data_IF_307194300109
#
_entry.id   IF_307194300109
#
_cell.length_a   1.000
_cell.length_b   1.000
_cell.length_c   1.000
_cell.angle_alpha   90.00
_cell.angle_beta   90.00
_cell.angle_gamma   90.00
#
_symmetry.space_group_name_H-M   'P 1'
#
loop_
_entity.id
_entity.type
_entity.pdbx_description
1 polymer ?
#
# COMPACT_ATOMS: atom_id res chain seq x y z
N UNK A 1 -4.42 -4.71 -22.07
CA UNK A 1 -4.59 -4.06 -21.13
C UNK A 1 -4.25 -2.55 -21.72
N UNK A 2 -4.83 -1.64 -21.27
CA UNK A 2 -4.73 -0.40 -21.60
C UNK A 2 -3.52 0.06 -20.77
N UNK A 3 -2.33 0.53 -21.59
CA UNK A 3 -1.05 1.07 -21.02
C UNK A 3 -1.38 2.30 -20.42
N UNK A 4 -0.44 2.20 -19.06
CA UNK A 4 -0.37 3.58 -17.82
C UNK A 4 0.39 4.33 -18.75
N UNK A 5 -0.44 5.57 -19.14
CA UNK A 5 0.69 7.11 -19.25
C UNK A 5 1.21 7.11 -18.24
N UNK A 6 2.53 7.74 -18.92
CA UNK A 6 3.55 8.26 -17.58
C UNK A 6 2.71 9.79 -17.15
N UNK A 7 1.45 10.24 -17.29
CA UNK A 7 1.06 11.12 -16.21
C UNK A 7 0.61 10.14 -15.40
N UNK A 8 -0.30 9.10 -15.44
CA UNK A 8 -0.86 8.10 -14.64
C UNK A 8 -0.07 8.09 -13.51
N UNK A 9 1.27 7.24 -13.74
CA UNK A 9 1.93 6.86 -13.08
C UNK A 9 2.48 8.06 -12.16
N UNK A 10 2.68 9.21 -12.52
CA UNK A 10 3.22 10.01 -11.45
C UNK A 10 2.21 10.61 -10.59
N UNK A 11 0.88 10.57 -10.70
CA UNK A 11 -0.23 10.61 -9.83
C UNK A 11 -0.56 9.99 -8.89
N UNK A 12 -0.02 8.36 -9.89
CA UNK A 12 -0.13 6.97 -8.51
C UNK A 12 1.18 7.38 -7.86
N UNK A 13 2.49 7.58 -8.24
CA UNK A 13 3.54 7.85 -7.62
C UNK A 13 3.47 8.84 -6.25
N UNK A 14 2.56 9.66 -6.84
CA UNK A 14 2.66 10.65 -5.38
C UNK A 14 1.27 10.75 -4.59
N UNK A 15 0.83 9.61 -4.67
CA UNK A 15 -0.51 8.96 -4.09
C UNK A 15 0.07 8.05 -2.88
N UNK A 16 -0.40 8.29 -1.57
CA UNK A 16 -0.09 7.68 -0.57
C UNK A 16 -0.64 6.79 -0.24
N UNK A 17 -2.32 6.72 -0.38
CA UNK A 17 -3.24 5.62 -0.20
C UNK A 17 -3.91 5.60 -2.08
N UNK A 18 -4.89 4.22 -1.80
CA UNK A 18 -5.66 3.59 -2.74
C UNK A 18 -6.52 3.14 -2.62
N UNK A 19 -8.00 3.49 -2.86
CA UNK A 19 -9.13 2.54 -2.98
C UNK A 19 -9.04 1.22 -3.73
N UNK A 20 -9.69 -0.12 -3.04
CA UNK A 20 -9.20 -0.96 -4.28
C UNK A 20 -11.07 -2.02 -3.87
N UNK A 21 -11.30 -2.02 -5.24
CA UNK A 21 -12.87 -2.80 -5.20
C UNK A 21 -12.10 -4.26 -6.11
N UNK A 22 -12.04 -5.03 -5.25
CA UNK A 22 -12.15 -6.77 -5.92
C UNK A 22 -13.37 -6.73 -6.64
N UNK A 23 -13.29 -7.44 -7.82
CA UNK A 23 -14.48 -7.92 -8.23
C UNK A 23 -14.97 -9.85 -8.19
N UNK A 24 -16.48 -9.98 -7.70
CA UNK A 24 -17.35 -11.17 -7.38
C UNK A 24 -17.27 -11.87 -9.19
N UNK A 25 -17.65 -13.05 -8.55
CA UNK A 25 -17.88 -14.03 -9.95
C UNK A 25 -19.01 -13.56 -11.00
N UNK A 26 -19.79 -12.14 -10.93
CA UNK A 26 -20.92 -11.98 -11.33
C UNK A 26 -20.57 -10.81 -12.04
N UNK A 27 -19.35 -10.40 -11.97
CA UNK A 27 -18.90 -9.11 -12.53
C UNK A 27 -19.10 -7.89 -11.62
N UNK A 28 -19.71 -7.90 -10.40
CA UNK A 28 -19.86 -6.98 -9.86
C UNK A 28 -18.63 -6.48 -8.77
N UNK A 29 -18.56 -5.16 -8.43
CA UNK A 29 -17.05 -4.81 -7.55
C UNK A 29 -17.67 -4.42 -5.96
N UNK A 30 -16.70 -5.48 -5.29
CA UNK A 30 -17.30 -5.26 -3.98
C UNK A 30 -16.88 -3.92 -3.33
N UNK A 31 -17.54 -3.42 -2.01
CA UNK A 31 -16.88 -2.30 -1.64
C UNK A 31 -15.66 -1.33 -1.55
N UNK A 32 -15.46 -0.53 -1.51
CA UNK A 32 -13.91 -0.11 -1.99
C UNK A 32 -12.93 -0.21 -0.45
N UNK A 33 -12.23 -0.63 -0.50
CA UNK A 33 -11.11 -0.85 1.02
C UNK A 33 -10.07 0.48 0.92
N UNK A 34 -10.02 1.65 1.33
CA UNK A 34 -8.67 2.02 1.31
C UNK A 34 -7.68 1.89 2.18
N UNK A 35 -6.02 1.77 1.53
CA UNK A 35 -5.09 1.38 2.04
C UNK A 35 -3.77 2.07 1.28
N UNK A 36 -3.00 1.99 2.29
CA UNK A 36 -1.39 2.65 1.32
C UNK A 36 -0.86 1.97 0.42
N UNK A 37 -0.50 2.48 -0.47
CA UNK A 37 0.12 1.61 -1.52
C UNK A 37 2.00 2.29 -1.96
N UNK A 38 2.63 1.29 -2.19
CA UNK A 38 3.81 1.73 -2.64
C UNK A 38 3.87 1.55 -3.63
N UNK A 39 4.58 2.68 -4.92
CA UNK A 39 4.88 2.55 -6.18
C UNK A 39 6.39 1.93 -6.29
N UNK A 40 6.52 1.18 -7.09
CA UNK A 40 8.10 0.81 -7.35
C UNK A 40 8.52 0.38 -9.05
N UNK A 41 8.84 1.61 -9.81
CA UNK A 41 8.55 1.06 -11.22
C UNK A 41 7.49 1.51 -12.08
N UNK A 42 6.78 0.63 -12.76
CA UNK A 42 5.47 0.60 -13.26
C UNK A 42 4.75 -0.49 -12.27
N UNK A 43 5.46 -0.72 -11.34
CA UNK A 43 3.55 -1.80 -10.43
C UNK A 43 3.70 -0.62 -8.94
N UNK A 44 2.31 -1.26 -8.57
CA UNK A 44 1.79 -0.80 -7.31
C UNK A 44 1.78 -2.49 -6.54
N UNK A 45 2.40 -1.86 -4.93
CA UNK A 45 1.86 -2.54 -4.48
C UNK A 45 1.33 -2.15 -2.89
N UNK A 46 0.51 -3.29 -2.64
CA UNK A 46 -0.27 -3.12 -1.26
C UNK A 46 -0.02 -4.69 -0.54
N UNK A 47 -0.13 -4.11 0.87
CA UNK A 47 -0.04 -5.34 1.37
C UNK A 47 -1.25 -5.58 2.42
N UNK A 48 -1.63 -6.67 2.86
CA UNK A 48 -3.08 -6.87 3.45
C UNK A 48 -2.32 -6.80 5.10
N UNK A 49 -2.88 -6.19 6.44
CA UNK A 49 -2.09 -6.05 7.69
C UNK A 49 -2.71 -7.53 8.31
N UNK A 50 -3.79 -7.94 7.66
CA UNK A 50 -4.93 -9.20 8.41
C UNK A 50 -4.01 -10.19 7.97
N UNK A 51 -2.70 -9.87 7.15
CA UNK A 51 -2.46 -11.53 5.95
C UNK A 51 -2.95 -12.14 5.11
N UNK A 52 -2.85 -12.88 4.50
CA UNK A 52 -3.37 -13.62 3.41
C UNK A 52 -5.42 -14.23 3.81
N UNK A 53 -5.29 -13.84 5.23
CA UNK A 53 -7.19 -14.11 6.20
C UNK A 53 -7.75 -12.70 5.94
N UNK A 54 -7.39 -11.58 5.61
CA UNK A 54 -7.74 -10.46 5.17
C UNK A 54 -9.26 -10.42 4.12
N UNK A 55 -10.53 -10.39 4.85
CA UNK A 55 -11.28 -10.29 4.12
C UNK A 55 -11.02 -9.66 2.44
N UNK A 56 -10.35 -8.35 2.45
CA UNK A 56 -9.94 -8.39 1.22
C UNK A 56 -9.15 -8.67 0.28
N UNK A 57 -8.10 -9.61 0.90
CA UNK A 57 -7.10 -9.82 0.07
C UNK A 57 -8.17 -11.30 -0.19
N UNK A 58 -8.47 -12.17 0.26
CA UNK A 58 -9.65 -12.94 -0.11
C UNK A 58 -10.39 -12.92 -1.19
N UNK A 59 -10.78 -11.89 -1.48
CA UNK A 59 -11.65 -10.77 -2.31
C UNK A 59 -10.69 -10.93 -3.38
N UNK A 60 -9.61 -10.50 -3.64
CA UNK A 60 -9.35 -10.28 -4.91
C UNK A 60 -8.34 -11.75 -5.14
N UNK A 61 -7.77 -12.14 -3.89
CA UNK A 61 -7.59 -13.60 -4.51
C UNK A 61 -8.39 -14.52 -5.20
N UNK A 62 -9.49 -14.50 -4.93
CA UNK A 62 -10.53 -15.22 -5.59
C UNK A 62 -10.74 -15.03 -7.15
N UNK A 63 -10.55 -13.87 -8.01
CA UNK A 63 -10.60 -13.52 -9.34
C UNK A 63 -9.44 -12.70 -9.70
N UNK A 64 -8.42 -12.55 -8.81
CA UNK A 64 -7.05 -11.74 -9.65
C UNK A 64 -7.43 -10.45 -10.13
N UNK A 65 -8.42 -9.59 -10.05
CA UNK A 65 -9.29 -8.74 -10.87
C UNK A 65 -9.76 -7.61 -9.90
N UNK A 66 -10.20 -6.79 -10.21
CA UNK A 66 -10.73 -5.30 -9.68
C UNK A 66 -10.23 -4.04 -10.35
N UNK A 67 -10.91 -3.01 -9.44
CA UNK A 67 -10.62 -1.98 -9.75
C UNK A 67 -10.00 -1.07 -8.19
N UNK A 68 -8.71 -0.02 -9.29
CA UNK A 68 -8.19 0.83 -8.41
C UNK A 68 -8.62 2.61 -8.58
N UNK A 69 -8.81 3.01 -7.40
CA UNK A 69 -8.68 4.59 -7.84
C UNK A 69 -7.55 4.73 -7.05
N UNK A 70 -6.75 6.17 -7.34
CA UNK A 70 -5.54 6.49 -6.82
C UNK A 70 -5.10 7.76 -7.24
N UNK A 71 -4.67 8.82 -6.90
CA UNK A 71 -4.44 9.70 -7.43
C UNK A 71 -5.51 10.39 -8.31
N UNK A 72 -6.74 10.50 -8.05
CA UNK A 72 -7.78 10.89 -9.06
C UNK A 72 -7.77 9.81 -10.36
N UNK A 73 -6.89 8.56 -10.51
CA UNK A 73 -7.34 7.94 -11.82
C UNK A 73 -7.82 6.77 -11.14
N UNK A 74 -8.88 6.32 -12.00
CA UNK A 74 -9.17 5.47 -11.99
C UNK A 74 -9.18 4.15 -12.98
N UNK A 75 -8.72 2.76 -12.46
CA UNK A 75 -8.36 1.94 -13.59
C UNK A 75 -8.80 0.76 -13.16
N UNK A 76 -8.95 -0.36 -14.00
CA UNK A 76 -9.36 -1.74 -14.00
C UNK A 76 -7.74 -2.77 -13.78
N UNK A 77 -7.57 -3.34 -13.25
CA UNK A 77 -6.54 -4.15 -12.71
C UNK A 77 -6.46 -5.62 -12.50
N UNK A 78 -5.41 -6.20 -12.60
CA UNK A 78 -5.08 -7.50 -12.26
C UNK A 78 -4.01 -7.42 -11.36
N UNK A 79 -4.34 -8.43 -10.51
CA UNK A 79 -3.41 -8.79 -9.19
C UNK A 79 -3.14 -9.88 -9.07
N UNK A 80 -1.44 -9.65 -8.74
CA UNK A 80 0.02 -10.98 -8.57
C UNK A 80 -0.07 -10.71 -6.84
N UNK A 81 0.55 -12.37 -6.66
CA UNK A 81 1.35 -12.21 -5.73
C UNK A 81 3.04 -11.37 -5.62
N UNK A 82 3.15 -10.42 -5.01
CA UNK A 82 4.23 -9.49 -5.30
C UNK A 82 5.15 -10.64 -4.52
N UNK A 83 6.45 -11.27 -5.38
CA UNK A 83 7.54 -12.13 -4.42
C UNK A 83 8.59 -10.79 -3.75
N UNK A 84 8.15 -10.41 -2.91
CA UNK A 84 8.61 -9.97 -2.30
C UNK A 84 10.04 -10.41 -1.25
N UNK A 85 10.25 -11.93 -1.29
CA UNK A 85 11.21 -12.34 -0.94
C UNK A 85 12.15 -12.56 -1.86
N UNK A 86 12.43 -12.45 -3.23
CA UNK A 86 13.16 -12.16 -4.04
C UNK A 86 14.15 -11.17 -4.19
N UNK A 87 13.50 -10.36 -3.46
CA UNK A 87 14.06 -8.99 -2.94
C UNK A 87 15.07 -8.63 -1.72
N UNK A 88 15.19 -9.61 -1.08
CA UNK A 88 15.51 -9.36 0.01
C UNK A 88 17.24 -9.51 -0.02
N UNK A 89 17.82 -10.50 -1.04
CA UNK A 89 19.16 -10.64 -0.98
C UNK A 89 19.53 -9.33 -1.28
N UNK A 90 19.26 -8.84 -2.39
CA UNK A 90 19.57 -7.79 -3.18
C UNK A 90 19.54 -5.80 -2.18
N UNK A 91 17.82 -6.15 -1.86
CA UNK A 91 17.94 -5.20 -0.90
C UNK A 91 18.37 -5.03 0.46
N UNK A 92 18.77 -6.00 1.18
CA UNK A 92 19.33 -6.08 2.65
C UNK A 92 20.55 -5.26 2.70
N UNK A 93 21.60 -5.69 1.89
CA UNK A 93 23.20 -4.61 2.39
C UNK A 93 22.55 -3.04 1.97
N UNK A 94 21.73 -2.94 1.55
CA UNK A 94 21.46 -1.41 1.29
C UNK A 94 20.56 -0.76 2.30
N UNK A 95 19.57 -1.57 3.10
CA UNK A 95 19.02 -1.48 4.48
C UNK A 95 20.46 -0.38 5.43
N UNK A 96 20.68 -2.10 5.43
CA UNK A 96 21.84 -2.48 6.56
C UNK A 96 22.73 -1.15 6.77
N UNK A 97 23.57 -0.55 5.29
CA UNK A 97 24.81 0.65 5.01
C UNK A 97 23.54 1.57 5.42
N UNK A 98 22.46 1.84 5.11
CA UNK A 98 21.52 3.20 5.00
C UNK A 98 21.75 3.89 4.03
N UNK A 99 22.13 3.32 2.91
CA UNK A 99 21.71 3.61 1.62
C UNK A 99 20.27 3.91 1.05
N UNK A 100 19.76 2.71 1.38
CA UNK A 100 18.18 2.69 1.62
C UNK A 100 17.61 2.75 3.21
N UNK A 101 16.20 4.29 3.08
CA UNK A 101 15.92 4.70 4.33
C UNK A 101 14.93 4.15 4.81
N UNK A 102 14.41 2.64 4.65
CA UNK A 102 12.87 2.37 4.61
C UNK A 102 12.48 3.16 6.06
N UNK A 103 12.73 3.72 6.98
CA UNK A 103 12.40 4.56 7.62
C UNK A 103 11.89 5.76 7.30
N UNK A 104 11.45 6.26 6.00
CA UNK A 104 10.72 7.62 5.83
C UNK A 104 9.41 7.22 5.99
N UNK A 105 8.78 6.08 6.39
CA UNK A 105 7.40 5.89 6.05
C UNK A 105 7.10 6.58 7.95
N UNK A 106 8.09 6.99 8.70
CA UNK A 106 7.72 7.40 9.51
C UNK A 106 7.73 9.25 9.84
N UNK A 107 6.42 9.50 9.70
CA UNK A 107 6.16 11.45 9.59
C UNK A 107 5.97 11.82 10.85
N UNK A 108 6.35 10.87 11.98
CA UNK A 108 5.98 11.79 13.51
C UNK A 108 6.74 11.02 14.34
N UNK A 109 7.35 11.59 14.97
CA UNK A 109 7.86 11.25 16.19
C UNK A 109 7.45 11.69 17.92
N UNK A 110 7.09 10.69 18.61
CA UNK A 110 6.26 10.96 20.05
C UNK A 110 7.26 10.23 21.12
N UNK A 111 7.53 10.83 22.34
CA UNK A 111 7.80 9.89 23.42
C UNK A 111 6.44 9.12 23.93
N UNK A 112 7.54 8.22 24.49
CA UNK A 112 6.78 6.78 24.82
C UNK A 112 5.30 7.01 25.80
N UNK A 113 5.38 8.47 26.75
CA UNK A 113 4.36 8.74 27.07
C UNK A 113 3.03 9.37 26.52
N UNK A 114 3.29 9.57 24.97
CA UNK A 114 1.79 10.00 24.17
C UNK A 114 1.80 8.61 23.46
N UNK A 115 1.87 7.78 23.56
CA UNK A 115 1.69 6.84 22.70
C UNK A 115 0.32 6.56 22.24
N UNK A 116 -0.47 6.75 23.16
CA UNK A 116 -2.57 6.91 23.02
C UNK A 116 -2.06 8.01 21.80
N UNK A 117 -1.77 8.73 21.90
CA UNK A 117 -1.71 10.01 20.62
C UNK A 117 -1.37 9.34 19.27
N UNK A 118 0.02 8.92 19.50
CA UNK A 118 0.27 8.10 18.14
C UNK A 118 -0.43 7.45 17.47
N UNK A 119 -1.12 6.08 18.44
CA UNK A 119 -2.68 5.43 17.75
C UNK A 119 -3.71 6.13 17.37
N UNK A 120 -4.27 7.05 18.05
CA UNK A 120 -5.23 8.07 17.58
C UNK A 120 -4.61 9.10 15.81
N UNK A 121 -3.21 9.68 16.06
CA UNK A 121 -3.15 10.36 15.01
C UNK A 121 -3.13 9.05 14.01
N UNK A 122 -2.56 7.99 13.78
CA UNK A 122 -2.75 6.90 12.62
C UNK A 122 -4.54 6.42 12.56
N UNK A 123 -4.86 6.30 13.59
CA UNK A 123 -6.42 6.04 13.50
C UNK A 123 -7.18 7.21 12.80
N UNK A 124 -6.99 8.63 13.16
CA UNK A 124 -7.60 9.69 12.31
C UNK A 124 -7.09 10.08 10.81
N UNK A 125 -5.97 9.12 10.63
CA UNK A 125 -5.08 9.50 9.08
C UNK A 125 -4.49 10.93 9.06
N UNK A 126 -3.99 11.63 10.43
CA UNK A 126 -2.99 12.70 10.80
C UNK A 126 -1.76 12.45 10.91
N UNK A 127 -1.64 10.83 10.65
CA UNK A 127 0.13 10.51 10.70
C UNK A 127 -0.02 9.25 10.24
N UNK A 128 1.16 9.04 9.32
CA UNK A 128 0.89 7.73 8.38
C UNK A 128 1.46 6.71 9.34
N UNK A 129 2.93 7.22 10.03
CA UNK A 129 3.34 6.26 11.68
C UNK A 129 4.44 7.03 11.90
N UNK A 130 3.77 6.59 13.48
CA UNK A 130 4.68 7.27 14.65
C UNK A 130 5.77 6.37 15.33
N UNK A 131 6.61 6.70 15.15
CA UNK A 131 7.87 6.40 15.78
C UNK A 131 8.05 6.60 17.02
N UNK A 132 8.05 5.99 17.97
CA UNK A 132 8.16 5.97 19.28
C UNK A 132 9.41 6.13 20.03
N UNK A 133 10.19 6.95 20.76
CA UNK A 133 11.17 7.28 21.20
C UNK A 133 11.32 6.98 22.89
N UNK A 134 11.99 5.92 23.48
CA UNK A 134 11.86 5.16 25.00
C UNK A 134 11.74 6.88 25.70
#
# INVERSE_FOLDING_TARGET
>A
MADWDGSDLKRVGAAEELDLSSRRADGSLRAPVTMWVVRAGDHLYVRSVKGTAGPWYRGVQSRRQGRIQVGGVERDVAFGVAPARAYIDELMPHILDGSIRPGRVFDRTLPLEDIAEGYQAMNDRTSLKVAIRP
#
